data_IF_202751851390
#
_entry.id   IF_202751851390
#
_cell.length_a   1.000
_cell.length_b   1.000
_cell.length_c   1.000
_cell.angle_alpha   90.00
_cell.angle_beta   90.00
_cell.angle_gamma   90.00
#
_symmetry.space_group_name_H-M   'P 1'
#
loop_
_entity.id
_entity.type
_entity.pdbx_description
1 polymer ?
#
# COMPACT_ATOMS: atom_id res chain seq x y z
N UNK A 1 -4.24 27.29 3.11
CA UNK A 1 -3.77 25.81 2.16
C UNK A 1 -3.81 24.57 3.18
N UNK A 2 -4.69 23.73 2.93
CA UNK A 2 -4.68 22.29 4.06
C UNK A 2 -3.67 22.01 3.88
N UNK A 3 -3.02 20.66 5.04
CA UNK A 3 -1.99 19.82 4.50
C UNK A 3 -2.43 18.77 3.12
N UNK A 4 -3.64 18.47 3.00
CA UNK A 4 -4.03 18.03 2.06
C UNK A 4 -4.04 18.17 0.38
N UNK A 5 -4.14 19.77 0.26
CA UNK A 5 -3.74 20.36 -1.08
C UNK A 5 -2.63 20.37 -1.15
N UNK A 6 -1.60 20.84 -0.07
CA UNK A 6 -0.13 20.72 -0.03
C UNK A 6 0.23 19.26 -0.51
N UNK A 7 0.50 18.23 -0.37
CA UNK A 7 0.30 16.64 -0.51
C UNK A 7 0.19 16.68 -2.22
N UNK A 8 -1.55 16.86 -2.30
CA UNK A 8 -1.55 16.43 -3.78
C UNK A 8 -0.37 18.09 -4.98
N UNK A 9 -0.67 18.93 -4.29
CA UNK A 9 0.50 19.66 -5.53
C UNK A 9 1.55 19.18 -5.29
N UNK A 10 2.51 18.52 -4.07
CA UNK A 10 3.79 18.05 -4.60
C UNK A 10 3.85 16.99 -5.17
N UNK A 11 2.82 15.81 -4.96
CA UNK A 11 2.65 14.78 -6.17
C UNK A 11 2.47 15.26 -7.17
N UNK A 12 1.45 16.36 -7.51
CA UNK A 12 1.79 16.71 -9.29
C UNK A 12 3.28 17.11 -10.02
N UNK A 13 3.56 18.13 -8.88
CA UNK A 13 4.86 18.53 -9.45
C UNK A 13 5.73 17.93 -9.43
N UNK A 14 6.16 16.20 -8.57
CA UNK A 14 6.95 15.32 -8.84
C UNK A 14 6.56 14.42 -9.89
N UNK A 15 5.52 14.02 -10.31
CA UNK A 15 4.89 13.34 -11.59
C UNK A 15 5.39 14.29 -12.66
N UNK A 16 5.06 15.81 -12.62
CA UNK A 16 5.57 16.72 -14.08
C UNK A 16 6.89 16.67 -14.37
N UNK A 17 7.66 17.08 -12.79
CA UNK A 17 9.51 16.80 -12.79
C UNK A 17 9.98 15.79 -13.14
N UNK A 18 9.27 14.33 -12.51
CA UNK A 18 10.05 12.95 -13.19
C UNK A 18 10.13 12.50 -14.52
N UNK A 19 8.91 13.14 -15.15
CA UNK A 19 8.79 13.01 -16.69
C UNK A 19 10.43 13.76 -17.22
N UNK A 20 10.91 14.86 -16.68
CA UNK A 20 11.91 15.63 -17.34
C UNK A 20 13.18 15.70 -17.02
N UNK A 21 13.62 14.60 -16.15
CA UNK A 21 14.68 14.31 -15.75
C UNK A 21 15.23 13.19 -15.50
N UNK A 22 16.48 12.90 -15.44
CA UNK A 22 17.31 11.52 -15.10
C UNK A 22 16.68 10.69 -14.60
N UNK A 23 16.50 9.41 -14.12
CA UNK A 23 16.28 8.40 -13.34
C UNK A 23 16.75 8.54 -11.63
N UNK A 24 18.21 9.08 -12.11
CA UNK A 24 19.22 8.76 -10.58
C UNK A 24 18.66 10.08 -10.12
N UNK A 25 18.19 11.03 -10.72
CA UNK A 25 17.37 12.49 -10.15
C UNK A 25 15.90 12.44 -9.42
N UNK A 26 15.32 11.88 -10.54
CA UNK A 26 13.87 11.01 -9.77
C UNK A 26 13.67 10.36 -8.07
N UNK A 27 15.26 9.51 -8.04
CA UNK A 27 15.50 9.15 -6.70
C UNK A 27 15.82 10.00 -5.39
N UNK A 28 16.27 11.14 -5.84
CA UNK A 28 16.47 12.68 -5.10
C UNK A 28 15.33 13.31 -4.29
N UNK A 29 14.31 13.25 -5.36
CA UNK A 29 13.32 14.52 -5.38
C UNK A 29 12.46 13.13 -4.46
N UNK A 30 12.21 12.08 -5.02
CA UNK A 30 11.26 11.13 -4.34
C UNK A 30 11.88 10.91 -2.67
N UNK A 31 13.12 10.60 -2.13
CA UNK A 31 13.45 10.58 -1.08
C UNK A 31 13.28 12.56 -0.06
N UNK A 32 13.21 13.10 -0.92
CA UNK A 32 13.09 14.88 -0.13
C UNK A 32 11.76 15.23 0.19
N UNK A 33 10.40 13.79 -0.37
CA UNK A 33 9.13 14.07 -0.34
C UNK A 33 9.13 12.88 0.76
N UNK A 34 9.64 11.77 0.78
CA UNK A 34 9.71 10.73 1.82
C UNK A 34 10.41 11.43 3.47
N UNK A 35 11.16 12.24 3.52
CA UNK A 35 11.40 13.21 4.54
C UNK A 35 10.22 13.70 4.96
N UNK A 36 9.79 14.33 4.04
CA UNK A 36 8.50 15.82 4.33
C UNK A 36 7.98 14.90 5.03
N UNK A 37 6.87 13.46 4.12
CA UNK A 37 5.75 12.83 4.93
C UNK A 37 5.73 11.67 5.41
N UNK A 38 6.79 11.94 5.75
CA UNK A 38 7.26 10.08 6.81
C UNK A 38 6.38 10.41 7.63
N UNK A 39 5.63 9.23 8.37
CA UNK A 39 4.30 9.32 9.66
C UNK A 39 5.19 9.30 10.86
N UNK A 40 6.36 8.93 10.75
CA UNK A 40 7.04 9.50 12.23
C UNK A 40 7.69 11.02 12.62
N UNK A 41 7.16 11.61 11.72
CA UNK A 41 7.42 13.13 11.69
C UNK A 41 6.28 13.77 12.35
N UNK A 42 5.06 13.41 12.44
CA UNK A 42 3.77 13.55 12.96
C UNK A 42 2.82 12.89 13.94
N UNK A 43 3.11 13.06 15.05
CA UNK A 43 2.63 12.48 16.66
C UNK A 43 0.81 12.47 16.07
N UNK A 44 0.28 13.59 15.72
CA UNK A 44 -0.97 13.60 15.52
C UNK A 44 -2.30 13.55 14.56
N UNK A 45 -1.25 13.18 13.21
CA UNK A 45 -2.19 12.83 12.29
C UNK A 45 -1.39 11.89 11.59
N UNK A 46 -0.68 10.73 12.63
CA UNK A 46 0.12 9.50 11.88
C UNK A 46 -0.30 8.44 10.59
N UNK A 47 -1.75 8.63 10.88
CA UNK A 47 -2.67 7.63 10.06
C UNK A 47 -2.85 8.46 8.60
N UNK A 48 -2.77 9.77 8.48
CA UNK A 48 -2.50 10.34 7.16
C UNK A 48 -1.92 10.65 6.35
N UNK A 49 -0.55 10.46 6.93
CA UNK A 49 0.94 10.99 6.53
C UNK A 49 0.96 8.98 6.36
N UNK A 50 0.86 8.01 7.02
CA UNK A 50 1.16 6.52 6.21
C UNK A 50 0.15 6.44 5.25
N UNK A 51 -1.14 7.10 4.96
CA UNK A 51 -1.60 7.38 3.58
C UNK A 51 -0.96 7.93 2.38
N UNK A 52 -0.22 9.13 2.98
CA UNK A 52 0.53 10.00 1.98
C UNK A 52 1.56 9.11 1.24
N UNK A 53 2.38 8.67 2.76
CA UNK A 53 3.53 7.71 2.28
C UNK A 53 3.02 6.77 1.24
N UNK A 54 2.06 6.10 1.49
CA UNK A 54 1.78 4.54 0.66
C UNK A 54 1.44 5.30 -0.88
N UNK A 55 0.89 6.61 -1.12
CA UNK A 55 0.59 7.30 -2.66
C UNK A 55 2.01 7.48 -2.78
N UNK A 56 2.68 8.46 -2.26
CA UNK A 56 3.80 8.43 -2.88
C UNK A 56 4.67 7.38 -3.45
N UNK A 57 4.99 6.36 -2.58
CA UNK A 57 5.47 4.84 -2.77
C UNK A 57 5.03 4.58 -4.42
N UNK A 58 3.86 4.55 -4.41
CA UNK A 58 2.80 4.00 -5.15
C UNK A 58 3.28 4.61 -6.83
N UNK A 59 2.79 5.58 -6.74
CA UNK A 59 3.23 6.97 -7.85
C UNK A 59 5.00 6.69 -7.83
N UNK A 60 6.00 6.55 -7.55
CA UNK A 60 7.35 6.72 -7.76
C UNK A 60 7.60 5.17 -8.16
N UNK A 61 6.86 4.44 -7.92
CA UNK A 61 7.10 2.64 -8.69
C UNK A 61 6.86 2.86 -9.93
N UNK A 62 5.72 3.37 -10.51
CA UNK A 62 4.74 3.71 -11.72
C UNK A 62 5.65 4.42 -12.57
N UNK A 63 6.37 5.58 -11.95
CA UNK A 63 6.69 6.04 -12.64
C UNK A 63 8.69 5.53 -13.13
N UNK A 64 8.88 4.31 -12.26
CA UNK A 64 10.22 3.86 -12.42
C UNK A 64 9.95 2.41 -12.94
N UNK A 65 9.06 1.81 -13.49
CA UNK A 65 8.48 1.09 -14.16
C UNK A 65 7.74 0.98 -15.70
N UNK A 66 7.30 1.87 -15.74
CA UNK A 66 6.70 2.24 -17.24
C UNK A 66 5.81 1.21 -18.09
N UNK A 67 5.25 0.08 -17.23
CA UNK A 67 5.16 -1.17 -17.85
C UNK A 67 3.65 -1.06 -17.21
N UNK A 68 2.43 -1.04 -18.40
CA UNK A 68 1.11 -1.81 -18.43
C UNK A 68 1.15 -3.21 -18.15
N UNK A 69 0.66 -3.73 -16.71
CA UNK A 69 0.44 -4.46 -16.19
C UNK A 69 -0.70 -4.41 -15.61
N UNK A 70 -2.02 -4.75 -15.72
CA UNK A 70 -3.02 -5.32 -15.26
C UNK A 70 -3.02 -6.29 -14.75
N UNK A 71 -3.50 -6.95 -13.66
CA UNK A 71 -3.06 -8.16 -13.00
C UNK A 71 -4.52 -9.33 -13.80
N UNK A 72 -4.18 -9.71 -14.53
CA UNK A 72 -5.72 -10.62 -14.28
C UNK A 72 -5.38 -12.03 -13.56
N UNK A 73 -6.48 -12.48 -12.95
CA UNK A 73 -6.15 -13.13 -11.85
C UNK A 73 -7.93 -14.34 -12.10
N UNK A 74 -7.81 -15.52 -12.21
CA UNK A 74 -8.62 -16.78 -12.56
C UNK A 74 -9.59 -16.65 -11.95
N UNK A 75 -10.77 -16.93 -12.58
CA UNK A 75 -11.95 -16.77 -12.11
C UNK A 75 -12.54 -17.96 -12.02
N UNK A 76 -12.10 -19.29 -12.28
CA UNK A 76 -12.79 -20.32 -12.46
C UNK A 76 -13.40 -21.38 -11.07
N UNK A 77 -12.70 -21.16 -9.88
CA UNK A 77 -12.43 -22.10 -8.74
C UNK A 77 -13.83 -21.44 -8.11
N UNK A 78 -14.37 -20.12 -8.35
CA UNK A 78 -15.65 -19.05 -7.38
C UNK A 78 -16.90 -19.41 -7.14
N UNK A 79 -17.01 -19.91 -8.86
CA UNK A 79 -18.68 -20.22 -8.90
C UNK A 79 -19.12 -21.48 -8.50
N UNK A 80 -18.85 -22.21 -7.92
CA UNK A 80 -18.95 -23.41 -7.47
C UNK A 80 -19.78 -23.61 -5.83
N UNK A 81 -19.38 -22.66 -5.74
CA UNK A 81 -20.31 -22.96 -3.70
C UNK A 81 -21.45 -21.39 -3.87
N UNK A 82 -21.65 -20.63 -4.85
CA UNK A 82 -22.98 -19.87 -4.83
C UNK A 82 -24.32 -20.40 -3.76
N UNK A 83 -24.98 -19.52 -3.07
CA UNK A 83 -26.79 -19.70 -2.96
C UNK A 83 -27.24 -18.08 -3.44
N UNK A 84 -28.13 -18.04 -4.35
CA UNK A 84 -28.64 -16.67 -4.57
C UNK A 84 -27.53 -15.76 -5.14
N UNK A 85 -26.30 -15.43 -5.54
CA UNK A 85 -25.47 -15.02 -6.37
C UNK A 85 -24.50 -14.07 -5.13
N UNK A 86 -24.76 -14.78 -3.44
CA UNK A 86 -23.77 -14.28 -2.78
C UNK A 86 -23.22 -16.00 -2.17
N UNK A 87 -21.58 -15.82 -1.14
CA UNK A 87 -21.12 -16.48 -0.99
C UNK A 87 -21.48 -16.79 0.72
N UNK A 88 -21.43 -18.45 0.83
CA UNK A 88 -21.47 -17.96 2.62
C UNK A 88 -19.94 -17.78 2.92
N UNK A 89 -19.64 -16.83 4.06
CA UNK A 89 -19.01 -16.34 4.00
C UNK A 89 -18.65 -16.63 5.86
N UNK A 90 -18.17 -17.45 6.27
CA UNK A 90 -17.73 -17.67 7.80
C UNK A 90 -16.66 -16.83 8.29
N UNK A 91 -17.23 -15.78 9.40
CA UNK A 91 -16.17 -14.87 9.72
C UNK A 91 -15.68 -15.24 11.20
N UNK A 92 -14.59 -14.53 11.30
CA UNK A 92 -13.77 -14.41 12.10
C UNK A 92 -14.60 -15.06 13.98
N UNK A 93 -15.88 -14.73 14.22
CA UNK A 93 -16.74 -15.06 15.10
C UNK A 93 -17.35 -16.45 14.45
N UNK A 94 -16.78 -17.04 13.53
CA UNK A 94 -17.61 -18.17 13.54
C UNK A 94 -19.15 -18.30 13.27
N UNK A 95 -19.83 -17.09 12.62
CA UNK A 95 -20.96 -16.65 12.07
C UNK A 95 -20.95 -16.77 10.28
N UNK A 96 -21.93 -17.03 10.02
CA UNK A 96 -22.13 -17.60 8.65
C UNK A 96 -22.72 -16.28 8.20
N UNK A 97 -22.50 -15.58 7.23
CA UNK A 97 -22.66 -14.04 6.29
C UNK A 97 -22.43 -14.44 5.07
N UNK A 98 -23.75 -13.92 4.15
CA UNK A 98 -23.68 -13.83 2.65
C UNK A 98 -23.44 -12.21 2.15
N UNK A 99 -22.26 -12.92 1.51
CA UNK A 99 -21.28 -11.71 1.06
C UNK A 99 -21.58 -12.23 -0.69
N UNK A 100 -21.45 -10.51 -1.17
CA UNK A 100 -21.90 -10.47 -2.81
C UNK A 100 -20.17 -11.06 -3.19
N UNK A 101 -20.64 -12.15 -4.60
CA UNK A 101 -19.16 -12.25 -5.41
C UNK A 101 -17.99 -11.50 -5.95
N UNK A 102 -18.44 -9.65 -5.93
CA UNK A 102 -17.40 -8.57 -6.10
C UNK A 102 -16.95 -8.28 -4.72
N UNK A 103 -17.73 -8.26 -3.62
CA UNK A 103 -16.76 -8.00 -2.48
C UNK A 103 -16.26 -9.08 -1.76
N UNK A 104 -16.53 -10.18 -1.61
CA UNK A 104 -15.45 -11.11 -1.51
C UNK A 104 -14.12 -11.10 -2.22
N UNK A 105 -14.40 -11.14 -3.52
CA UNK A 105 -13.22 -11.68 -4.61
C UNK A 105 -12.13 -10.54 -4.19
N UNK A 106 -12.74 -9.01 -4.11
CA UNK A 106 -11.66 -7.82 -3.93
C UNK A 106 -10.75 -7.87 -2.03
N UNK A 107 -11.89 -8.85 -1.18
CA UNK A 107 -11.68 -9.21 -0.21
C UNK A 107 -10.47 -9.55 0.02
N UNK A 108 -10.21 -11.13 -0.63
CA UNK A 108 -9.36 -11.95 -0.91
C UNK A 108 -8.19 -11.17 -1.68
N UNK A 109 -8.32 -10.70 -2.62
CA UNK A 109 -7.36 -9.44 -3.51
C UNK A 109 -6.87 -9.09 -2.36
N UNK A 110 -7.08 -8.16 -1.61
CA UNK A 110 -6.68 -7.56 -0.72
C UNK A 110 -6.38 -8.36 0.60
N UNK A 111 -6.29 -9.72 0.74
CA UNK A 111 -5.52 -10.63 2.02
C UNK A 111 -4.09 -11.06 1.00
N UNK A 112 -4.48 -11.23 -0.08
CA UNK A 112 -3.49 -12.18 -1.12
C UNK A 112 -2.32 -11.11 -0.92
N UNK A 113 -2.79 -9.73 -1.53
CA UNK A 113 -1.28 -9.12 -1.54
C UNK A 113 -1.15 -8.54 0.30
N UNK A 114 -1.74 -8.36 0.81
CA UNK A 114 -0.97 -8.37 2.42
C UNK A 114 -0.14 -9.37 2.44
N UNK A 115 -0.43 -10.95 2.46
CA UNK A 115 0.29 -11.60 2.72
C UNK A 115 1.45 -12.08 1.91
N UNK A 116 1.63 -12.22 0.36
CA UNK A 116 2.42 -11.73 -0.78
C UNK A 116 3.77 -10.84 0.09
N UNK A 117 2.86 -9.61 0.51
CA UNK A 117 4.06 -8.26 1.22
C UNK A 117 4.54 -8.98 2.21
N UNK A 118 4.06 -9.55 3.44
CA UNK A 118 4.79 -10.41 4.52
C UNK A 118 5.62 -11.46 3.94
N UNK A 119 5.23 -12.09 3.10
CA UNK A 119 6.40 -13.22 2.60
C UNK A 119 7.54 -12.72 1.63
N UNK A 120 7.47 -11.68 1.35
CA UNK A 120 8.14 -11.36 0.49
C UNK A 120 9.07 -10.43 1.26
N UNK A 121 9.16 -9.65 2.35
CA UNK A 121 9.77 -9.33 3.53
C UNK A 121 10.43 -9.88 3.60
N UNK A 122 9.95 -11.40 4.41
CA UNK A 122 10.80 -12.21 5.07
C UNK A 122 11.50 -12.97 4.07
N UNK A 123 11.52 -13.22 2.86
CA UNK A 123 12.65 -13.25 2.00
C UNK A 123 13.62 -12.48 1.64
N UNK A 124 13.54 -11.57 1.74
CA UNK A 124 13.71 -10.54 1.15
C UNK A 124 14.19 -9.37 2.24
N UNK A 125 14.94 -9.58 3.60
CA UNK A 125 15.30 -8.64 4.83
C UNK A 125 16.19 -7.44 4.45
N UNK A 126 15.65 -6.78 4.21
CA UNK A 126 16.58 -5.00 4.77
C UNK A 126 17.57 -4.86 4.71
N UNK A 127 18.62 -5.00 3.58
CA UNK A 127 20.12 -5.20 3.94
C UNK A 127 20.89 -4.11 3.43
N UNK A 128 21.63 -3.47 3.67
CA UNK A 128 22.37 -2.24 3.19
C UNK A 128 22.36 -2.67 1.21
N UNK A 129 22.10 -1.32 0.53
CA UNK A 129 22.09 -1.40 -0.59
C UNK A 129 21.02 -1.24 -1.60
N UNK A 130 19.91 -2.40 -1.36
CA UNK A 130 19.03 -3.21 -1.82
C UNK A 130 17.36 -2.85 -0.74
N UNK A 131 17.59 -1.87 -0.47
CA UNK A 131 16.36 -1.77 0.85
C UNK A 131 15.31 -0.71 -0.18
N UNK A 132 15.66 -0.10 -1.07
CA UNK A 132 14.96 0.67 -1.58
C UNK A 132 13.88 0.45 -2.98
N UNK A 133 14.10 -0.89 -3.53
CA UNK A 133 13.57 -2.00 -4.56
C UNK A 133 12.25 -2.71 -3.87
N UNK A 134 13.04 -3.48 -2.42
CA UNK A 134 12.00 -4.03 -1.89
C UNK A 134 10.87 -3.08 -1.09
N UNK A 135 10.94 -2.16 -0.45
CA UNK A 135 10.27 -1.36 0.02
C UNK A 135 9.28 -0.64 -0.83
N UNK A 136 9.98 -0.62 -1.33
CA UNK A 136 8.49 0.21 -3.17
C UNK A 136 7.91 -0.85 -3.28
N UNK A 137 8.28 -1.92 -4.24
CA UNK A 137 7.56 -3.45 -3.93
C UNK A 137 6.50 -3.52 -2.99
N UNK A 138 6.71 -3.61 -1.95
CA UNK A 138 5.94 -3.93 -0.71
C UNK A 138 5.10 -2.98 -0.72
N UNK A 139 5.35 -1.67 -0.61
CA UNK A 139 4.47 -0.55 -0.15
C UNK A 139 3.81 -0.51 -1.48
N UNK A 140 3.89 -0.80 -2.75
CA UNK A 140 2.58 -0.75 -3.99
C UNK A 140 1.72 -2.28 -4.00
N UNK A 141 2.40 -3.44 -3.14
CA UNK A 141 1.56 -4.41 -3.36
C UNK A 141 0.46 -4.04 -1.65
N UNK A 142 0.88 -3.26 -0.88
CA UNK A 142 -0.23 -2.80 0.59
C UNK A 142 -0.98 -1.90 -0.31
N UNK A 143 -0.29 -1.04 -1.13
CA UNK A 143 -1.61 -0.02 -1.66
C UNK A 143 -2.32 -0.60 -2.39
N UNK A 144 -2.14 -2.03 -2.96
CA UNK A 144 -3.30 -2.61 -3.86
C UNK A 144 -4.54 -2.98 -2.61
N UNK A 145 -3.09 -3.69 -1.95
CA UNK A 145 -4.41 -4.47 -0.56
C UNK A 145 -5.77 -3.34 0.02
N UNK A 146 -4.71 -2.35 0.18
CA UNK A 146 -6.21 -1.33 0.61
C UNK A 146 -7.40 -0.47 -0.08
N UNK A 147 -6.65 -0.69 -1.53
CA UNK A 147 -7.91 -0.40 -2.51
C UNK A 147 -8.98 -1.17 -2.71
N UNK A 148 -8.59 -2.42 -2.51
CA UNK A 148 -9.34 -3.57 -2.64
C UNK A 148 -9.91 -3.74 -1.18
N UNK A 149 -9.24 -3.91 -0.08
CA UNK A 149 -10.19 -4.18 1.03
C UNK A 149 -11.00 -2.80 1.40
N UNK A 150 -10.98 -1.65 1.06
CA UNK A 150 -11.44 -0.33 1.02
C UNK A 150 -12.89 -0.44 -0.22
N UNK A 151 -12.53 -1.12 -1.47
CA UNK A 151 -13.85 -1.33 -2.30
C UNK A 151 -14.92 -2.32 -2.01
N UNK A 152 -13.91 -3.39 -1.47
CA UNK A 152 -14.67 -4.26 -0.63
C UNK A 152 -15.87 -3.91 0.20
N UNK A 153 -15.39 -3.02 1.05
CA UNK A 153 -16.04 -2.61 2.43
C UNK A 153 -17.17 -2.01 1.34
N UNK A 154 -16.72 -1.32 0.58
CA UNK A 154 -17.97 0.00 0.27
C UNK A 154 -19.08 -1.03 -0.18
N UNK A 155 -18.78 -1.87 -0.91
CA UNK A 155 -19.60 -3.23 -1.79
C UNK A 155 -20.82 -3.61 -0.25
N UNK A 156 -19.51 -4.51 0.13
CA UNK A 156 -20.67 -5.27 1.25
C UNK A 156 -20.78 -4.83 2.80
N UNK A 157 -20.98 -3.40 2.33
CA UNK A 157 -22.23 -2.70 3.73
C UNK A 157 -23.03 -3.72 4.84
N UNK A 158 -22.56 -3.26 6.16
CA UNK A 158 -23.64 -3.99 6.96
C UNK A 158 -23.15 -5.42 7.13
N UNK A 159 -21.84 -5.75 6.87
CA UNK A 159 -21.39 -6.95 7.54
C UNK A 159 -20.54 -7.07 8.49
N UNK A 160 -20.41 -7.90 9.07
CA UNK A 160 -19.20 -7.97 10.50
C UNK A 160 -17.96 -8.05 9.91
N UNK A 161 -17.73 -9.05 8.76
CA UNK A 161 -16.47 -8.92 8.09
C UNK A 161 -15.73 -7.58 7.68
N UNK A 162 -16.59 -6.64 7.25
CA UNK A 162 -16.18 -5.07 7.71
C UNK A 162 -14.81 -5.03 8.67
N UNK A 163 -15.18 -5.18 9.69
CA UNK A 163 -14.41 -5.03 10.84
C UNK A 163 -12.96 -5.44 10.75
N UNK A 164 -12.65 -6.62 10.43
CA UNK A 164 -11.46 -7.14 10.08
C UNK A 164 -10.90 -6.87 8.75
N UNK A 165 -11.39 -6.52 7.75
CA UNK A 165 -11.19 -5.99 6.11
C UNK A 165 -10.48 -4.42 6.61
N UNK A 166 -11.25 -3.80 7.98
CA UNK A 166 -10.67 -2.54 8.29
C UNK A 166 -9.02 -2.86 9.18
N UNK A 167 -9.15 -4.20 10.27
CA UNK A 167 -8.21 -4.29 10.95
C UNK A 167 -6.95 -4.73 10.31
N UNK A 168 -7.07 -5.45 8.47
CA UNK A 168 -6.11 -5.87 7.61
C UNK A 168 -5.74 -4.04 7.10
N UNK A 169 -7.02 -3.39 6.52
CA UNK A 169 -6.26 -2.14 6.54
C UNK A 169 -5.06 -1.28 6.97
N UNK A 170 -5.70 -1.39 8.61
CA UNK A 170 -5.00 -0.63 9.66
C UNK A 170 -3.78 -1.48 9.75
N UNK A 171 -3.23 -2.31 9.52
CA UNK A 171 -1.74 -3.29 9.48
C UNK A 171 -1.39 -3.06 8.45
N UNK A 172 -1.90 -3.32 7.21
CA UNK A 172 -1.21 -2.81 6.23
C UNK A 172 -0.51 -1.38 6.30
N UNK A 173 -1.24 -0.07 6.64
CA UNK A 173 -0.47 1.25 7.37
C UNK A 173 0.27 0.98 7.56
N UNK A 174 0.54 0.22 8.89
CA UNK A 174 1.29 0.22 9.98
C UNK A 174 2.85 -0.89 9.49
N UNK A 175 2.70 -1.40 8.60
CA UNK A 175 3.52 -2.22 7.52
C UNK A 175 4.60 -1.04 7.14
N UNK A 176 3.77 -0.32 6.22
CA UNK A 176 4.10 0.43 5.23
C UNK A 176 5.33 1.14 6.05
N UNK A 177 4.65 1.96 7.24
CA UNK A 177 5.16 2.56 8.08
C UNK A 177 6.61 2.24 8.33
N UNK A 178 6.69 1.20 8.98
CA UNK A 178 7.37 0.69 9.63
C UNK A 178 8.78 0.21 7.95
N UNK A 179 8.59 -0.49 7.26
CA UNK A 179 9.54 -0.70 6.09
C UNK A 179 9.74 0.69 5.66
N UNK A 180 8.97 1.79 5.37
CA UNK A 180 9.64 2.77 4.75
C UNK A 180 10.37 3.87 6.27
N UNK A 181 10.14 3.57 7.06
CA UNK A 181 11.13 3.89 8.38
C UNK A 181 12.89 3.53 7.97
N UNK A 182 13.20 2.36 7.68
CA UNK A 182 14.57 2.02 7.60
C UNK A 182 14.79 2.64 6.27
N UNK A 183 14.17 3.03 5.03
CA UNK A 183 14.72 4.06 4.10
C UNK A 183 15.03 5.52 4.64
N UNK A 184 14.39 6.20 5.70
CA UNK A 184 14.83 7.03 6.24
C UNK A 184 15.71 6.94 6.77
N UNK A 185 16.05 6.33 7.68
CA UNK A 185 17.01 6.32 8.69
C UNK A 185 18.85 5.67 8.08
N UNK A 186 18.48 4.78 7.20
CA UNK A 186 19.88 4.40 6.10
C UNK A 186 20.33 5.47 5.29
N UNK A 187 19.54 6.16 5.48
CA UNK A 187 19.87 8.00 4.67
C UNK A 187 20.31 8.89 5.50
N UNK A 188 19.52 8.75 6.77
CA UNK A 188 20.24 9.53 7.58
C UNK A 188 21.78 9.40 8.11
N UNK A 189 21.81 8.10 8.57
CA UNK A 189 23.85 7.93 8.53
C UNK A 189 24.58 8.09 7.77
N UNK A 190 23.86 7.85 6.25
CA UNK A 190 25.14 8.10 5.14
C UNK A 190 25.37 9.76 5.37
N UNK A 191 24.05 10.84 5.49
CA UNK A 191 24.90 12.07 5.80
C UNK A 191 25.66 12.48 6.97
N UNK A 192 25.79 11.87 8.07
CA UNK A 192 26.24 11.90 9.42
C UNK A 192 27.74 11.56 9.07
N UNK A 193 28.35 10.82 8.68
CA UNK A 193 29.63 10.37 8.08
C UNK A 193 30.64 10.80 7.36
N UNK A 194 30.11 12.04 7.22
CA UNK A 194 30.93 13.26 6.04
C UNK A 194 30.67 14.64 6.50
N UNK A 195 31.05 14.98 8.28
CA UNK A 195 30.86 15.99 8.72
C UNK A 195 32.13 15.82 9.73
#
# INVERSE_FOLDING_TARGET
>A
MTSQDSFKDDIKKFITIAHSIPKEEIKKEYYTLVKKYHPDMYTNNKTQYDKYMMILNHVYSNIKANSKTESKIISDEYEKMKVNGKYKFINRDKKAEYVSDKSLFLYKMGLDKIFWSRDYLCAHPLSEGFGDEIVVKISQALYQAIKYLTDSIKIGKNNNWINEAKEKIQWAYEMNSRITKNLYDMNFTKTVAFS
#
